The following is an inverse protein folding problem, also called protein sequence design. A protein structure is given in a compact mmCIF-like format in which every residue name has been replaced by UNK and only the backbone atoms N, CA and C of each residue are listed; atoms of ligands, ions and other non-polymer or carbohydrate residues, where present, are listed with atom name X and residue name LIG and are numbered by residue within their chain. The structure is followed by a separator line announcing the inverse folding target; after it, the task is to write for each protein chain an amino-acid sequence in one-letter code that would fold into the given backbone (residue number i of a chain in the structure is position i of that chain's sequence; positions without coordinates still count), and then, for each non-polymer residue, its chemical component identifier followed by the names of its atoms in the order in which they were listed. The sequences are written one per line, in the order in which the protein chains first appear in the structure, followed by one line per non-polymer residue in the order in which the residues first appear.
data_IF_262991492737
#
_entry.id   IF_262991492737
#
_cell.length_a   1.000
_cell.length_b   1.000
_cell.length_c   1.000
_cell.angle_alpha   90.00
_cell.angle_beta   90.00
_cell.angle_gamma   90.00
#
_symmetry.space_group_name_H-M   'P 1'
#
loop_
_entity.id
_entity.type
_entity.pdbx_description
1 polymer ?
#
# COMPACT_ATOMS: atom_id res chain seq x y z
N UNK A 1 11.12 -24.73 0.83
CA UNK A 1 11.26 -23.61 1.30
C UNK A 1 10.68 -23.36 2.60
N UNK A 2 11.05 -23.38 3.55
CA UNK A 2 10.07 -23.01 4.41
C UNK A 2 9.56 -21.57 4.44
N UNK A 3 8.59 -21.36 4.89
CA UNK A 3 8.02 -20.42 5.21
C UNK A 3 8.04 -19.30 6.04
N UNK A 4 8.83 -18.13 6.06
CA UNK A 4 9.52 -17.30 6.76
C UNK A 4 8.41 -17.46 8.36
N UNK A 5 7.00 -17.30 7.76
CA UNK A 5 5.50 -17.30 9.06
C UNK A 5 6.04 -18.53 9.95
N UNK A 6 6.04 -20.20 9.03
CA UNK A 6 6.29 -20.93 9.83
C UNK A 6 7.39 -20.87 10.79
N UNK A 7 8.57 -20.54 10.23
CA UNK A 7 9.51 -20.23 11.20
C UNK A 7 9.51 -19.57 12.42
N UNK A 8 8.93 -18.31 12.19
CA UNK A 8 8.89 -17.48 13.39
C UNK A 8 7.89 -17.80 14.70
N UNK A 9 6.41 -18.44 13.93
CA UNK A 9 5.42 -19.59 15.08
C UNK A 9 5.91 -20.67 15.81
N UNK A 10 7.12 -21.36 15.24
CA UNK A 10 7.38 -22.10 15.53
C UNK A 10 8.43 -21.84 16.92
N UNK A 11 9.09 -20.67 16.66
CA UNK A 11 10.18 -19.60 17.52
C UNK A 11 9.25 -19.68 18.32
N UNK A 12 8.47 -18.85 18.35
CA UNK A 12 7.57 -18.28 19.50
C UNK A 12 6.72 -18.92 20.33
N UNK A 13 6.37 -20.51 19.49
CA UNK A 13 5.66 -21.60 20.47
C UNK A 13 7.29 -22.01 21.22
N UNK A 14 8.35 -21.98 20.66
CA UNK A 14 9.22 -22.90 21.44
C UNK A 14 9.44 -21.95 22.71
N UNK A 15 9.41 -21.21 22.47
CA UNK A 15 10.10 -19.69 23.71
C UNK A 15 8.96 -19.45 24.74
N UNK A 16 7.80 -20.06 24.92
CA UNK A 16 6.93 -20.03 25.67
C UNK A 16 6.49 -18.54 25.49
N UNK A 17 6.28 -17.55 24.27
CA UNK A 17 5.89 -15.89 23.89
C UNK A 17 4.51 -16.20 23.51
N UNK A 18 3.55 -17.69 23.09
CA UNK A 18 2.35 -17.23 23.11
C UNK A 18 1.74 -17.88 24.33
N UNK A 19 1.31 -16.71 24.98
CA UNK A 19 0.60 -16.67 26.25
C UNK A 19 -0.96 -16.95 26.37
N UNK A 20 -1.74 -17.05 25.39
CA UNK A 20 -2.75 -16.54 24.96
C UNK A 20 -3.17 -16.62 23.50
N UNK A 21 -4.67 -16.79 23.72
CA UNK A 21 -5.00 -16.13 22.01
C UNK A 21 -4.82 -14.63 21.73
N UNK A 22 -5.24 -14.24 22.53
CA UNK A 22 -4.88 -12.59 22.54
C UNK A 22 -3.57 -11.95 21.79
N UNK A 23 -2.68 -12.72 23.05
CA UNK A 23 -1.07 -12.43 22.79
C UNK A 23 -0.65 -13.05 21.60
N UNK A 24 -1.20 -13.99 20.44
CA UNK A 24 -1.06 -14.40 19.82
C UNK A 24 -1.29 -13.78 18.34
N UNK A 25 -2.57 -13.26 18.58
CA UNK A 25 -3.22 -12.73 17.77
C UNK A 25 -2.16 -11.36 17.29
N UNK A 26 -2.24 -10.48 18.88
CA UNK A 26 -1.67 -9.06 18.55
C UNK A 26 -0.27 -8.93 18.47
N UNK A 27 0.50 -10.82 18.42
CA UNK A 27 1.95 -10.43 17.71
C UNK A 27 2.20 -10.81 16.32
N UNK A 28 0.80 -11.28 15.89
CA UNK A 28 0.66 -12.09 14.80
C UNK A 28 0.38 -10.34 13.64
N UNK A 29 -0.39 -9.43 14.29
CA UNK A 29 -0.91 -8.25 13.80
C UNK A 29 0.67 -7.63 13.77
N UNK A 30 1.28 -7.21 14.65
CA UNK A 30 2.36 -6.50 15.44
C UNK A 30 3.70 -7.06 13.95
N UNK A 31 3.51 -8.47 13.61
CA UNK A 31 5.16 -9.15 12.22
C UNK A 31 4.37 -8.64 11.32
N UNK A 32 2.97 -9.18 11.27
CA UNK A 32 2.69 -9.51 9.48
C UNK A 32 1.76 -8.56 9.73
N UNK A 33 0.73 -7.70 10.26
CA UNK A 33 -0.14 -5.99 9.38
C UNK A 33 0.46 -5.73 8.93
N UNK A 34 0.13 -4.95 7.91
CA UNK A 34 0.45 -3.70 7.27
C UNK A 34 1.14 -2.83 8.85
N UNK A 35 1.73 -2.38 9.15
CA UNK A 35 2.54 -1.43 10.41
C UNK A 35 1.28 -0.38 10.01
N UNK A 36 1.47 -0.13 11.44
CA UNK A 36 0.73 1.31 11.16
C UNK A 36 1.05 2.70 10.91
N UNK A 37 2.37 2.43 10.70
CA UNK A 37 3.37 3.21 9.60
C UNK A 37 2.97 3.38 7.81
N UNK A 38 1.81 2.09 7.86
CA UNK A 38 1.91 2.11 6.34
C UNK A 38 0.50 2.69 6.18
N UNK A 39 1.34 3.94 5.63
CA UNK A 39 0.21 5.33 5.46
C UNK A 39 -0.08 5.02 3.71
N UNK A 40 -0.90 3.82 3.26
CA UNK A 40 -1.11 3.84 2.00
C UNK A 40 -1.53 5.25 1.18
N UNK A 41 -2.42 6.02 2.15
CA UNK A 41 -2.41 7.59 1.59
C UNK A 41 -1.73 8.55 1.19
N UNK A 42 -0.78 8.67 2.34
CA UNK A 42 0.32 9.18 2.40
C UNK A 42 1.17 8.50 1.04
N UNK A 43 1.02 7.59 0.98
CA UNK A 43 2.32 7.30 -0.17
C UNK A 43 1.43 7.44 -1.61
N UNK A 44 0.10 7.24 -1.39
CA UNK A 44 -0.45 7.75 -2.81
C UNK A 44 -0.67 9.05 -2.99
N UNK A 45 -0.73 10.02 -2.62
CA UNK A 45 -0.30 11.61 -2.38
C UNK A 45 1.47 11.66 -2.51
N UNK A 46 2.71 10.95 -2.44
CA UNK A 46 3.40 11.34 -2.77
C UNK A 46 3.76 10.38 -4.13
N UNK A 47 2.75 9.74 -4.84
CA UNK A 47 3.38 9.00 -5.89
C UNK A 47 3.59 9.61 -6.97
N UNK A 48 4.82 9.90 -8.00
CA UNK A 48 5.36 10.41 -8.34
C UNK A 48 5.39 9.76 -10.02
N UNK A 49 5.13 9.81 -10.97
CA UNK A 49 5.42 9.21 -12.26
C UNK A 49 6.89 9.03 -12.23
N UNK A 50 8.31 8.15 -12.38
CA UNK A 50 9.47 8.56 -12.76
C UNK A 50 9.88 7.16 -14.08
N UNK A 51 9.01 6.40 -14.10
CA UNK A 51 9.11 5.93 -15.73
C UNK A 51 8.02 5.79 -16.80
N UNK A 52 7.44 4.34 -16.82
CA UNK A 52 6.42 4.46 -18.20
C UNK A 52 5.07 5.05 -17.11
N UNK A 53 3.89 5.55 -18.12
CA UNK A 53 2.56 5.66 -17.40
C UNK A 53 1.98 4.21 -16.31
N UNK A 54 2.19 3.00 -17.12
CA UNK A 54 2.05 1.85 -17.62
C UNK A 54 2.82 1.11 -16.08
N UNK A 55 3.83 1.32 -15.48
CA UNK A 55 4.44 1.36 -14.37
C UNK A 55 3.49 2.10 -13.50
N UNK A 56 3.36 3.37 -13.70
CA UNK A 56 2.83 4.30 -12.15
C UNK A 56 1.48 3.52 -12.16
N UNK A 57 0.97 3.79 -13.20
CA UNK A 57 -0.62 3.50 -12.99
C UNK A 57 -0.60 1.86 -12.17
N UNK A 58 0.39 0.68 -12.48
CA UNK A 58 0.50 -0.36 -11.64
C UNK A 58 0.74 -0.32 -9.54
N UNK A 59 1.44 0.72 -9.52
CA UNK A 59 2.19 1.38 -8.37
C UNK A 59 0.75 2.14 -7.77
N UNK A 60 0.06 2.74 -8.45
CA UNK A 60 -1.11 2.94 -8.14
C UNK A 60 -1.97 2.62 -7.62
N UNK A 61 -2.57 1.74 -8.57
CA UNK A 61 -3.45 0.60 -8.32
C UNK A 61 -3.64 -0.49 -6.58
N UNK A 62 -1.93 -0.32 -6.50
CA UNK A 62 -1.97 -1.28 -5.37
C UNK A 62 -1.81 -0.75 -4.18
N UNK A 63 -1.29 0.47 -4.54
CA UNK A 63 -1.69 1.71 -3.13
C UNK A 63 -3.14 1.69 -3.32
N UNK A 64 -4.24 2.21 -4.35
CA UNK A 64 -5.47 2.61 -3.97
C UNK A 64 -6.57 1.29 -3.34
N UNK A 65 -5.96 0.31 -3.79
CA UNK A 65 -6.54 -1.30 -3.63
C UNK A 65 -6.30 -1.48 -1.82
N UNK A 66 -5.15 -0.96 -1.46
CA UNK A 66 -5.19 -0.44 0.11
C UNK A 66 -6.12 0.43 1.12
N UNK A 67 -6.70 1.35 0.68
CA UNK A 67 -7.59 2.27 1.37
C UNK A 67 -8.87 2.21 0.44
N UNK A 68 -9.68 2.27 1.46
CA UNK A 68 -10.92 2.18 1.80
C UNK A 68 -11.56 3.71 2.13
N UNK A 69 -12.66 4.08 1.36
CA UNK A 69 -13.45 4.88 1.56
C UNK A 69 -13.12 6.70 1.10
N UNK A 70 -12.23 6.64 0.25
CA UNK A 70 -11.90 7.62 -0.49
C UNK A 70 -12.89 8.30 -2.03
N UNK A 71 -12.99 8.76 -1.94
CA UNK A 71 -13.85 9.01 -3.94
C UNK A 71 -13.18 8.91 -4.86
N UNK A 72 -13.98 8.68 -5.91
CA UNK A 72 -13.54 8.74 -7.25
C UNK A 72 -12.56 9.58 -7.56
N UNK A 73 -13.47 10.26 -7.81
CA UNK A 73 -12.54 11.92 -8.12
C UNK A 73 -11.80 12.50 -7.24
N UNK A 74 -11.24 12.39 -6.31
CA UNK A 74 -10.07 12.18 -5.13
C UNK A 74 -9.23 11.19 -5.75
N UNK A 75 -9.28 10.13 -5.85
CA UNK A 75 -8.32 8.98 -6.92
C UNK A 75 -7.49 9.97 -8.07
N UNK A 76 -8.62 10.08 -8.80
CA UNK A 76 -8.72 10.89 -9.99
C UNK A 76 -7.44 11.78 -10.19
N UNK A 77 -8.14 13.09 -9.25
CA UNK A 77 -7.23 14.03 -8.70
C UNK A 77 -5.66 13.62 -8.59
N UNK A 78 -5.93 12.46 -7.26
CA UNK A 78 -4.44 12.40 -7.27
C UNK A 78 -3.42 11.76 -8.20
N UNK A 79 -3.87 10.96 -8.89
CA UNK A 79 -3.68 10.13 -10.25
C UNK A 79 -2.93 11.25 -11.28
N UNK A 80 -3.72 12.19 -11.43
CA UNK A 80 -3.34 13.24 -12.69
C UNK A 80 -2.81 13.93 -11.82
N UNK A 81 -2.24 14.38 -10.87
CA UNK A 81 -1.35 15.17 -9.42
C UNK A 81 0.30 14.55 -9.77
N UNK A 82 0.09 13.12 -9.87
CA UNK A 82 1.22 13.04 -10.05
C UNK A 82 2.38 12.31 -11.11
N UNK A 83 0.96 12.78 -12.35
CA UNK A 83 1.74 12.51 -13.74
C UNK A 83 2.86 13.29 -13.83
N UNK A 84 3.92 12.44 -14.77
CA UNK A 84 5.05 13.43 -14.97
C UNK A 84 4.56 14.70 -15.68
N UNK A 85 5.20 16.26 -15.70
CA UNK A 85 4.63 17.31 -16.33
C UNK A 85 4.45 17.35 -17.58
N UNK A 86 5.16 17.33 -18.78
CA UNK A 86 4.38 16.58 -20.21
C UNK A 86 3.38 15.86 -19.86
N UNK A 87 3.45 14.63 -19.47
CA UNK A 87 1.91 13.69 -19.31
C UNK A 87 0.95 14.76 -18.87
N UNK A 88 0.98 14.98 -17.72
CA UNK A 88 0.01 16.04 -17.43
C UNK A 88 -0.48 16.93 -18.05
N UNK A 89 0.06 17.89 -18.53
CA UNK A 89 -0.26 19.07 -19.44
C UNK A 89 -1.26 18.50 -20.81
N UNK A 90 -0.75 17.63 -20.86
CA UNK A 90 -1.85 16.55 -22.19
C UNK A 90 -3.06 16.15 -21.92
N UNK A 91 -2.92 15.69 -20.86
CA UNK A 91 -3.91 15.17 -19.74
C UNK A 91 -5.05 16.62 -19.78
N UNK A 92 -4.60 17.55 -19.13
CA UNK A 92 -5.11 18.50 -18.55
C UNK A 92 -5.75 19.39 -19.80
N UNK A 93 -5.45 19.77 -21.13
CA UNK A 93 -5.36 19.81 -22.33
C UNK A 93 -6.55 18.84 -23.13
N UNK A 94 -6.23 17.75 -22.94
CA UNK A 94 -7.55 17.16 -23.74
C UNK A 94 -8.63 16.98 -22.47
N UNK A 95 -9.09 17.19 -21.30
CA UNK A 95 -9.93 16.94 -20.92
C UNK A 95 -10.37 15.84 -20.50
N UNK A 96 -9.94 15.16 -19.66
CA UNK A 96 -11.00 13.31 -19.29
C UNK A 96 -12.64 14.07 -18.51
N UNK A 97 -12.67 13.26 -20.34
CA UNK A 97 -14.73 13.55 -19.79
C UNK A 97 -14.63 12.15 -18.23
#
# INVERSE_FOLDING_TARGET
MDDPALGWFQWMSRNGQITSWHALLHALEARFAPSQYDDPKGALFKLTQRGSVNDYLAEFETLANRIVGLPPSFLLSCFISGLAPEVRREVQALQPL
#
